data_IF_974767292124
#
_entry.id   IF_974767292124
#
_cell.length_a   1.000
_cell.length_b   1.000
_cell.length_c   1.000
_cell.angle_alpha   90.00
_cell.angle_beta   90.00
_cell.angle_gamma   90.00
#
_symmetry.space_group_name_H-M   'P 1'
#
loop_
_entity.id
_entity.type
_entity.pdbx_description
1 polymer ?
#
# COMPACT_ATOMS: atom_id res chain seq x y z
N UNK A 1 -1.76 -18.98 4.69
CA UNK A 1 -2.57 -17.59 4.35
C UNK A 1 -2.13 -16.52 3.81
N UNK A 2 -2.94 -16.21 2.85
CA UNK A 2 -2.24 -14.87 1.31
C UNK A 2 -2.12 -14.05 2.31
N UNK A 3 -1.03 -13.00 2.10
CA UNK A 3 -0.84 -11.47 2.64
C UNK A 3 -2.37 -10.67 2.32
N UNK A 4 -2.72 -10.72 1.26
CA UNK A 4 -3.87 -9.98 0.24
C UNK A 4 -5.13 -10.22 1.31
N UNK A 5 -5.36 -11.27 1.76
CA UNK A 5 -6.69 -12.02 2.40
C UNK A 5 -7.01 -10.81 3.43
N UNK A 6 -6.45 -9.95 3.93
CA UNK A 6 -6.22 -9.07 4.95
C UNK A 6 -6.73 -7.89 4.18
N UNK A 7 -6.12 -7.21 3.03
CA UNK A 7 -6.98 -5.94 2.00
C UNK A 7 -8.82 -6.17 1.71
N UNK A 8 -9.11 -5.60 2.34
CA UNK A 8 -10.64 -5.17 1.54
C UNK A 8 -10.43 -4.82 0.09
N UNK A 9 -10.13 -5.32 -0.31
CA UNK A 9 -10.48 -4.86 -1.88
C UNK A 9 -12.26 -4.68 -2.32
N UNK A 10 -12.55 -3.57 -2.22
CA UNK A 10 -14.55 -3.70 -2.82
C UNK A 10 -14.39 -3.88 -4.11
N UNK A 11 -15.64 -4.60 -4.48
CA UNK A 11 -15.52 -5.04 -5.79
C UNK A 11 -16.13 -3.59 -6.86
N UNK A 12 -16.40 -2.81 -6.05
CA UNK A 12 -16.94 -0.78 -6.56
C UNK A 12 -16.67 -0.01 -5.41
N UNK A 13 -15.96 1.30 -5.89
CA UNK A 13 -16.33 1.94 -4.92
C UNK A 13 -17.17 2.70 -4.58
N UNK A 14 -17.71 3.14 -3.24
CA UNK A 14 -18.98 3.80 -2.87
C UNK A 14 -19.64 5.14 -3.80
N UNK A 15 -20.76 4.94 -3.73
CA UNK A 15 -21.32 6.11 -5.15
C UNK A 15 -21.26 7.34 -3.73
N UNK A 16 -21.49 7.95 -3.00
CA UNK A 16 -21.69 8.46 -1.95
C UNK A 16 -20.15 9.52 -1.66
N UNK A 17 -20.10 10.73 -1.64
CA UNK A 17 -19.01 11.82 -1.15
C UNK A 17 -18.52 11.01 0.15
N UNK A 18 -19.62 10.91 1.26
CA UNK A 18 -18.90 10.38 2.62
C UNK A 18 -18.41 9.02 2.59
N UNK A 19 -19.29 8.00 1.67
CA UNK A 19 -18.54 6.34 2.07
C UNK A 19 -17.32 6.90 1.03
N UNK A 20 -16.92 7.58 0.08
CA UNK A 20 -16.14 7.29 -0.51
C UNK A 20 -14.54 8.58 0.20
N UNK A 21 -14.53 9.00 0.82
CA UNK A 21 -13.77 9.40 1.85
C UNK A 21 -13.88 8.69 2.86
N UNK A 22 -14.36 7.78 3.41
CA UNK A 22 -14.51 6.90 4.37
C UNK A 22 -13.19 5.58 4.25
N UNK A 23 -13.56 5.69 2.65
CA UNK A 23 -13.04 4.09 1.88
C UNK A 23 -11.55 4.63 1.73
N UNK A 24 -11.37 6.05 1.36
CA UNK A 24 -9.96 6.58 1.41
C UNK A 24 -9.18 6.32 2.63
N UNK A 25 -10.06 6.73 3.74
CA UNK A 25 -9.22 6.26 5.43
C UNK A 25 -9.08 5.33 5.08
N UNK A 26 -9.79 4.12 4.98
CA UNK A 26 -9.73 2.49 4.98
C UNK A 26 -8.37 2.14 4.12
N UNK A 27 -8.15 3.01 2.80
CA UNK A 27 -7.03 2.49 1.93
C UNK A 27 -5.43 3.16 2.60
N UNK A 28 -6.03 4.13 3.14
CA UNK A 28 -4.44 4.62 3.91
C UNK A 28 -3.75 3.90 5.91
N UNK A 29 -5.41 3.25 6.05
CA UNK A 29 -4.85 2.10 7.08
C UNK A 29 -4.33 0.35 6.75
N UNK A 30 -5.10 0.59 5.64
CA UNK A 30 -4.46 -0.39 4.98
C UNK A 30 -2.92 -0.44 4.59
N UNK A 31 -2.55 1.04 4.24
CA UNK A 31 -1.18 1.41 3.90
C UNK A 31 -0.50 1.22 4.62
N UNK A 32 -0.68 1.56 5.42
CA UNK A 32 -0.04 1.61 6.95
C UNK A 32 0.72 -0.01 7.36
N UNK A 33 -0.33 -0.64 7.48
CA UNK A 33 -0.81 -2.10 7.98
C UNK A 33 0.28 -2.93 6.79
N UNK A 34 0.21 -2.19 5.62
CA UNK A 34 0.97 -3.15 4.08
C UNK A 34 3.07 -2.64 4.68
N UNK A 35 2.79 -1.46 5.14
CA UNK A 35 4.60 -0.62 5.69
C UNK A 35 5.10 -1.75 6.43
N UNK A 36 3.78 -1.97 7.81
CA UNK A 36 4.26 -2.44 8.82
C UNK A 36 4.81 -3.91 9.37
N UNK A 37 3.74 -4.55 8.46
CA UNK A 37 4.33 -5.96 7.40
C UNK A 37 5.32 -5.90 7.15
N UNK A 38 5.44 -4.93 6.10
CA UNK A 38 6.63 -5.22 4.98
C UNK A 38 8.33 -5.22 6.13
N UNK A 39 8.43 -4.42 6.94
CA UNK A 39 9.19 -3.65 7.88
C UNK A 39 9.29 -4.79 8.51
N UNK A 40 8.23 -5.60 9.19
CA UNK A 40 8.68 -6.91 10.29
C UNK A 40 9.09 -7.59 9.11
N UNK A 41 8.90 -8.03 8.24
CA UNK A 41 9.57 -9.27 7.33
C UNK A 41 11.42 -8.85 6.53
N UNK A 42 11.20 -7.66 6.46
CA UNK A 42 12.23 -7.33 6.01
C UNK A 42 13.49 -7.68 6.91
N UNK A 43 13.00 -6.87 8.39
CA UNK A 43 13.97 -7.18 9.77
C UNK A 43 14.15 -8.52 10.04
N UNK A 44 13.04 -9.30 10.10
CA UNK A 44 13.23 -10.64 10.44
C UNK A 44 14.17 -11.73 9.47
N UNK A 45 13.84 -11.20 8.01
CA UNK A 45 14.89 -11.65 7.24
C UNK A 45 16.05 -11.62 7.50
N UNK A 46 16.62 -9.67 7.18
CA UNK A 46 17.61 -9.92 7.71
C UNK A 46 18.48 -10.62 9.18
N UNK A 47 17.87 -11.00 10.25
CA UNK A 47 18.26 -11.47 11.16
C UNK A 47 18.39 -13.00 10.81
N UNK A 48 17.93 -13.34 10.12
CA UNK A 48 17.86 -14.81 9.33
C UNK A 48 18.61 -15.04 8.29
N UNK A 49 18.89 -14.17 7.62
CA UNK A 49 20.03 -13.83 6.77
C UNK A 49 20.92 -14.52 7.90
N UNK A 50 21.49 -13.51 8.67
CA UNK A 50 23.01 -13.59 9.45
C UNK A 50 23.13 -14.81 10.29
N UNK A 51 22.32 -15.84 10.20
CA UNK A 51 22.06 -17.19 11.71
C UNK A 51 21.86 -18.13 10.68
N UNK A 52 22.00 -18.61 9.88
CA UNK A 52 21.57 -19.75 9.30
C UNK A 52 21.83 -20.35 7.50
N UNK A 53 22.11 -21.36 6.92
CA UNK A 53 22.57 -21.87 5.64
C UNK A 53 21.88 -22.08 5.24
N UNK A 54 20.02 -21.98 5.49
CA UNK A 54 18.96 -22.87 4.66
C UNK A 54 18.08 -21.31 4.19
N UNK A 55 18.31 -21.19 3.00
CA UNK A 55 17.63 -19.74 2.65
C UNK A 55 16.54 -19.99 2.11
N UNK A 56 15.18 -20.15 2.50
CA UNK A 56 14.06 -20.04 1.32
C UNK A 56 13.60 -18.72 0.40
N UNK A 57 14.32 -18.81 -0.63
CA UNK A 57 14.40 -18.04 -1.40
C UNK A 57 12.75 -17.62 -2.28
N UNK A 58 12.30 -18.32 -2.15
CA UNK A 58 11.01 -18.82 -2.93
C UNK A 58 10.03 -18.07 -2.38
N UNK A 59 9.77 -18.56 -0.96
CA UNK A 59 9.21 -17.99 -0.17
C UNK A 59 9.01 -15.89 -0.02
N UNK A 60 10.84 -15.77 0.25
CA UNK A 60 10.49 -14.03 0.28
C UNK A 60 9.95 -13.75 -1.19
N UNK A 61 10.43 -14.31 -2.26
CA UNK A 61 10.31 -13.59 -3.35
C UNK A 61 8.48 -13.88 -3.58
N UNK A 62 7.82 -14.60 -3.26
CA UNK A 62 6.81 -14.53 -3.08
C UNK A 62 6.06 -13.47 -2.36
N UNK A 63 6.62 -12.98 -1.17
CA UNK A 63 6.13 -12.43 -0.06
C UNK A 63 6.36 -10.98 -0.83
N UNK A 64 7.37 -10.69 -1.37
CA UNK A 64 7.60 -9.26 -1.89
C UNK A 64 6.57 -8.92 -3.05
N UNK A 65 6.36 -9.83 -3.73
CA UNK A 65 5.60 -9.89 -5.05
C UNK A 65 3.83 -9.40 -4.13
N UNK A 66 3.47 -10.17 -3.36
CA UNK A 66 2.27 -10.13 -2.44
C UNK A 66 2.68 -8.49 -1.87
N UNK A 67 3.61 -8.17 -1.37
CA UNK A 67 3.23 -6.89 -0.75
C UNK A 67 3.44 -5.73 -1.76
N UNK A 68 4.19 -5.96 -2.66
CA UNK A 68 4.39 -5.53 -3.99
C UNK A 68 2.95 -4.76 -4.72
N UNK A 69 2.07 -6.03 -4.48
CA UNK A 69 0.83 -6.27 -4.96
C UNK A 69 -0.12 -5.05 -4.25
N UNK A 70 -0.42 -5.62 -3.14
CA UNK A 70 -1.00 -4.83 -1.80
C UNK A 70 -0.64 -3.20 -2.38
N UNK A 71 0.40 -2.86 -1.91
CA UNK A 71 0.31 -1.18 -2.50
C UNK A 71 0.59 -0.65 -3.64
N UNK A 72 0.18 -1.82 -4.60
CA UNK A 72 -0.09 -1.15 -5.73
C UNK A 72 -1.74 -1.06 -6.31
N UNK A 73 -2.57 -2.33 -5.52
CA UNK A 73 -4.14 -2.21 -5.56
C UNK A 73 -4.46 -0.95 -4.47
N UNK A 74 -3.73 -0.62 -3.57
CA UNK A 74 -4.31 0.62 -2.82
C UNK A 74 -4.11 2.05 -3.86
N UNK A 75 -3.16 1.90 -4.20
CA UNK A 75 -2.64 3.32 -5.24
C UNK A 75 -3.45 3.21 -6.36
N UNK A 76 -3.72 2.38 -6.93
CA UNK A 76 -4.52 2.44 -8.17
C UNK A 76 -6.17 2.88 -7.67
N UNK A 77 -6.84 2.32 -6.59
CA UNK A 77 -8.60 2.58 -6.15
C UNK A 77 -7.82 4.22 -5.34
N UNK A 78 -6.52 4.69 -4.91
CA UNK A 78 -6.77 6.19 -4.07
C UNK A 78 -6.77 7.12 -5.83
N UNK A 79 -6.60 6.60 -6.91
CA UNK A 79 -6.41 7.00 -7.96
C UNK A 79 -7.73 7.10 -8.66
N UNK A 80 -8.39 5.91 -8.57
CA UNK A 80 -9.92 6.30 -8.91
C UNK A 80 -10.81 7.10 -7.65
N UNK A 81 -10.33 7.37 -6.67
CA UNK A 81 -11.29 7.97 -5.83
C UNK A 81 -10.98 9.26 -5.87
N UNK A 82 -9.18 9.87 -6.42
CA UNK A 82 -9.23 10.88 -7.10
C UNK A 82 -10.16 11.84 -8.16
N UNK A 83 -10.08 11.00 -9.35
CA UNK A 83 -10.79 11.24 -10.39
C UNK A 83 -11.99 11.35 -9.76
N UNK A 84 -12.65 10.59 -9.04
CA UNK A 84 -14.41 10.48 -8.97
C UNK A 84 -14.92 11.88 -7.94
N UNK A 85 -13.66 12.35 -7.24
CA UNK A 85 -14.04 13.36 -6.43
C UNK A 85 -13.43 14.96 -7.05
N UNK A 86 -13.34 14.90 -8.51
CA UNK A 86 -12.81 15.94 -9.43
C UNK A 86 -13.96 16.08 -10.70
N UNK A 87 -14.38 14.17 -10.88
CA UNK A 87 -15.65 14.32 -11.88
C UNK A 87 -16.86 14.78 -11.02
N UNK A 88 -17.61 13.83 -10.44
CA UNK A 88 -18.98 13.86 -9.45
C UNK A 88 -18.85 14.36 -8.54
N UNK A 89 -18.22 15.20 -7.59
CA UNK A 89 -18.08 16.15 -6.53
C UNK A 89 -17.96 17.40 -6.70
N UNK A 90 -17.05 17.63 -7.73
CA UNK A 90 -16.55 18.96 -7.88
C UNK A 90 -15.81 19.48 -6.92
N UNK A 91 -14.44 18.68 -6.42
CA UNK A 91 -14.03 18.48 -5.19
C UNK A 91 -12.10 18.48 -5.93
N UNK A 92 -11.74 19.74 -6.50
CA UNK A 92 -10.82 19.82 -7.20
C UNK A 92 -9.48 19.80 -6.30
N UNK A 93 -10.44 20.66 -5.46
CA UNK A 93 -9.13 20.64 -3.96
C UNK A 93 -8.69 19.64 -3.17
N UNK A 94 -9.67 18.65 -3.26
CA UNK A 94 -9.48 17.28 -2.49
C UNK A 94 -8.53 16.48 -3.25
N UNK A 95 -8.61 16.69 -4.70
CA UNK A 95 -7.79 16.05 -5.41
C UNK A 95 -6.03 16.43 -5.56
N UNK A 96 -6.34 17.69 -5.50
CA UNK A 96 -4.39 18.38 -5.45
C UNK A 96 -3.69 17.66 -4.11
N UNK A 97 -4.90 17.50 -3.08
CA UNK A 97 -4.44 17.27 -1.45
C UNK A 97 -3.78 15.80 -1.71
N UNK A 98 -4.97 15.00 -2.37
CA UNK A 98 -4.71 13.42 -2.89
C UNK A 98 -3.23 13.19 -3.48
N UNK A 99 -3.50 14.20 -4.81
CA UNK A 99 -2.32 14.07 -5.52
C UNK A 99 -0.84 14.23 -4.67
N UNK A 100 -1.09 15.33 -3.68
CA UNK A 100 0.25 15.86 -3.00
C UNK A 100 0.78 14.41 -1.89
N UNK A 101 -0.45 13.86 -1.36
CA UNK A 101 -0.15 12.76 -0.43
C UNK A 101 0.61 11.48 -1.09
N UNK A 102 0.24 11.17 -2.18
CA UNK A 102 0.70 10.10 -3.41
C UNK A 102 1.90 10.04 -3.96
N UNK A 103 2.51 11.69 -3.74
CA UNK A 103 3.26 11.87 -4.13
C UNK A 103 4.93 11.64 -3.03
N UNK A 104 4.22 11.87 -1.46
CA UNK A 104 5.15 11.93 -0.21
C UNK A 104 5.29 10.44 -0.07
N UNK A 105 3.88 8.94 -0.32
CA UNK A 105 3.69 8.02 0.02
C UNK A 105 4.62 7.16 -1.00
N UNK A 106 5.25 8.02 -2.22
CA UNK A 106 5.81 7.04 -3.15
C UNK A 106 7.44 7.80 -2.80
N UNK A 107 7.74 8.95 -2.01
CA UNK A 107 9.23 8.97 -1.41
C UNK A 107 9.27 8.56 -0.49
N UNK A 108 8.01 7.81 0.33
CA UNK A 108 8.52 6.87 1.60
C UNK A 108 9.01 5.92 1.23
N UNK A 109 8.17 5.27 -0.02
CA UNK A 109 8.35 4.10 -0.62
C UNK A 109 9.60 3.76 -1.28
N UNK A 110 9.78 4.78 -1.39
CA UNK A 110 11.50 4.47 -2.00
C UNK A 110 12.90 4.37 -1.07
N UNK A 111 12.37 5.42 -0.32
CA UNK A 111 12.96 5.53 1.08
C UNK A 111 13.50 4.38 1.98
N UNK A 112 12.21 3.68 2.06
CA UNK A 112 12.14 2.34 2.63
C UNK A 112 12.67 1.02 1.98
N UNK A 113 12.60 0.86 0.57
CA UNK A 113 13.41 0.34 -0.23
C UNK A 113 14.82 0.39 -0.39
N UNK A 114 15.19 2.03 -0.57
CA UNK A 114 16.68 2.17 -0.57
C UNK A 114 17.41 1.48 1.11
N UNK A 115 16.65 1.98 2.19
CA UNK A 115 17.36 1.40 3.61
C UNK A 115 17.37 0.01 3.49
N UNK A 116 16.23 -0.80 3.14
CA UNK A 116 16.52 -2.44 2.94
C UNK A 116 17.23 -3.67 2.11
N UNK A 117 17.96 -2.46 0.87
CA UNK A 117 19.51 -2.84 1.03
C UNK A 117 20.20 -2.43 0.51
N UNK A 118 20.19 -1.60 1.94
CA UNK A 118 21.64 -1.49 1.91
C UNK A 118 22.78 -1.92 3.16
#
# INVERSE_FOLDING_TARGET
MSFLAFFGFPLQLPSDFRSLIQRFYHLQAERIETYRLFEEYVWGHEAYLRTGPHYDFDHYKQLVHEITQAFSGISKEVLEIKERLQADFDRPDLSEHMEKLQSKEKQKLELVIKHSFN
#
